data_IF_668672822745
#
_entry.id   IF_668672822745
#
_cell.length_a   1.000
_cell.length_b   1.000
_cell.length_c   1.000
_cell.angle_alpha   90.00
_cell.angle_beta   90.00
_cell.angle_gamma   90.00
#
_symmetry.space_group_name_H-M   'P 1'
#
loop_
_entity.id
_entity.type
_entity.pdbx_description
1 polymer ?
#
# COMPACT_ATOMS: atom_id res chain seq x y z
N UNK A 1 0.60 25.54 29.96
CA UNK A 1 1.22 26.49 29.09
C UNK A 1 3.15 25.91 28.87
N UNK A 2 3.58 25.05 28.24
CA UNK A 2 4.50 24.49 27.21
C UNK A 2 4.41 23.33 26.48
N UNK A 3 5.40 23.67 25.57
CA UNK A 3 5.65 22.59 24.05
C UNK A 3 4.29 22.40 23.25
N UNK A 4 4.46 22.74 21.70
CA UNK A 4 5.91 22.82 21.46
C UNK A 4 5.30 23.95 20.35
N UNK A 5 6.36 25.10 19.72
CA UNK A 5 6.54 25.98 18.58
C UNK A 5 7.88 25.05 17.98
N UNK A 6 7.61 23.85 17.42
CA UNK A 6 8.45 23.31 16.34
C UNK A 6 8.25 24.33 14.94
N UNK A 7 8.56 25.29 14.29
CA UNK A 7 8.50 25.63 13.31
C UNK A 7 9.12 24.59 12.47
N UNK A 8 7.90 24.16 11.78
CA UNK A 8 8.04 23.03 10.79
C UNK A 8 9.06 23.83 9.40
N UNK A 9 9.50 23.69 8.73
CA UNK A 9 10.14 24.44 7.79
C UNK A 9 9.31 24.16 6.50
N UNK A 10 8.45 25.58 6.04
CA UNK A 10 7.76 25.50 4.99
C UNK A 10 7.99 24.37 4.12
N UNK A 11 9.07 24.12 4.12
CA UNK A 11 9.48 23.49 2.38
C UNK A 11 9.20 21.93 2.81
N UNK A 12 8.73 21.65 4.20
CA UNK A 12 8.42 20.31 4.46
C UNK A 12 7.09 20.22 4.46
N UNK A 13 6.38 21.31 4.76
CA UNK A 13 4.86 20.93 4.89
C UNK A 13 4.04 19.79 3.56
N UNK A 14 4.73 20.04 2.30
CA UNK A 14 4.10 19.56 1.47
C UNK A 14 4.64 17.31 1.27
N UNK A 15 5.42 17.46 2.47
CA UNK A 15 5.67 16.10 2.10
C UNK A 15 5.18 15.72 3.87
N UNK A 16 4.80 16.14 4.58
CA UNK A 16 3.97 16.27 5.59
C UNK A 16 2.25 15.54 5.04
N UNK A 17 2.10 16.44 4.51
CA UNK A 17 0.55 16.26 3.85
C UNK A 17 0.58 15.53 2.98
N UNK A 18 1.34 15.43 1.98
CA UNK A 18 1.82 13.58 1.32
C UNK A 18 1.91 12.55 2.19
N UNK A 19 2.33 12.43 3.42
CA UNK A 19 1.77 11.19 4.30
C UNK A 19 0.77 11.08 4.66
N UNK A 20 -0.31 12.11 5.26
CA UNK A 20 -1.11 12.33 5.98
C UNK A 20 -2.17 11.58 4.16
N UNK A 21 -2.11 12.06 3.69
CA UNK A 21 -2.76 11.81 2.40
C UNK A 21 -2.67 10.27 1.92
N UNK A 22 -1.24 9.35 2.09
CA UNK A 22 -0.95 8.44 2.18
C UNK A 22 -1.77 7.20 2.63
N UNK A 23 -1.80 8.05 4.24
CA UNK A 23 -2.08 7.11 5.33
C UNK A 23 -3.68 6.85 4.87
N UNK A 24 -4.30 8.05 4.23
CA UNK A 24 -6.22 7.66 3.94
C UNK A 24 -6.19 6.47 3.19
N UNK A 25 -5.84 6.06 2.32
CA UNK A 25 -5.59 4.83 1.90
C UNK A 25 -5.93 4.70 0.08
N UNK A 26 -6.62 6.03 -0.31
CA UNK A 26 -7.06 6.96 -0.70
C UNK A 26 -6.45 7.06 -2.39
N UNK A 27 -6.66 6.02 -3.45
CA UNK A 27 -5.04 6.40 -4.40
C UNK A 27 -5.23 7.68 -5.43
N UNK A 28 -6.90 8.20 -5.83
CA UNK A 28 -7.50 9.42 -6.50
C UNK A 28 -6.98 10.69 -5.56
N UNK A 29 -6.82 10.45 -4.42
CA UNK A 29 -6.43 11.54 -3.40
C UNK A 29 -5.51 11.80 -3.47
N UNK A 30 -4.51 10.86 -3.44
CA UNK A 30 -2.77 10.97 -3.39
C UNK A 30 -2.79 11.72 -4.92
N UNK A 31 -3.09 10.84 -5.84
CA UNK A 31 -2.78 11.29 -7.31
C UNK A 31 -2.92 12.64 -7.39
N UNK A 32 -4.52 13.31 -6.83
CA UNK A 32 -4.62 14.68 -7.19
C UNK A 32 -3.56 15.34 -6.51
N UNK A 33 -3.55 15.10 -4.92
CA UNK A 33 -2.67 16.06 -4.30
C UNK A 33 -0.76 15.84 -4.89
N UNK A 34 -0.53 14.63 -5.23
CA UNK A 34 0.44 15.19 -6.34
C UNK A 34 0.54 15.86 -7.30
N UNK A 35 -0.18 15.53 -8.15
CA UNK A 35 -0.49 16.27 -9.26
C UNK A 35 -0.36 17.83 -9.50
N UNK A 36 -1.24 18.51 -8.02
CA UNK A 36 -1.15 19.63 -7.58
C UNK A 36 -0.02 20.24 -6.71
N UNK A 37 1.03 19.59 -6.70
CA UNK A 37 2.47 19.86 -5.94
C UNK A 37 3.48 19.67 -6.95
N UNK A 38 3.51 19.31 -8.19
CA UNK A 38 4.54 18.49 -8.86
C UNK A 38 5.70 19.93 -9.14
N UNK A 39 5.38 21.10 -9.20
CA UNK A 39 6.32 21.43 -9.19
C UNK A 39 7.60 22.01 -8.14
N UNK A 40 6.86 21.55 -7.03
CA UNK A 40 8.04 21.06 -5.47
C UNK A 40 8.32 20.33 -5.96
N UNK A 41 7.80 19.32 -5.95
CA UNK A 41 8.61 18.02 -5.65
C UNK A 41 9.37 17.77 -6.88
N UNK A 42 9.51 18.35 -8.17
CA UNK A 42 10.65 18.45 -9.45
C UNK A 42 11.56 19.95 -8.95
N UNK A 43 11.33 21.19 -8.20
CA UNK A 43 12.55 21.95 -7.65
C UNK A 43 13.20 21.12 -6.67
N UNK A 44 12.70 20.13 -6.18
CA UNK A 44 13.39 19.38 -4.94
C UNK A 44 14.02 18.22 -5.60
N UNK A 45 14.05 17.85 -6.76
CA UNK A 45 13.99 16.87 -7.28
C UNK A 45 13.81 14.99 -6.97
N UNK A 46 12.84 15.55 -6.42
CA UNK A 46 11.98 14.00 -5.46
C UNK A 46 10.87 13.56 -6.13
N UNK A 47 10.62 14.11 -7.53
CA UNK A 47 9.36 13.55 -8.47
C UNK A 47 9.04 11.83 -8.66
N UNK A 48 10.59 11.05 -8.57
CA UNK A 48 10.74 9.87 -9.19
C UNK A 48 10.30 9.47 -7.79
N UNK A 49 10.95 9.55 -6.69
CA UNK A 49 10.61 9.29 -5.46
C UNK A 49 8.67 9.06 -4.83
N UNK A 50 8.18 10.32 -5.46
CA UNK A 50 6.94 10.12 -5.25
C UNK A 50 6.07 9.35 -6.04
N UNK A 51 6.28 9.67 -7.54
CA UNK A 51 5.83 8.22 -8.20
C UNK A 51 5.72 7.29 -7.49
N UNK A 52 7.12 6.84 -6.94
CA UNK A 52 7.10 5.65 -6.63
C UNK A 52 6.07 5.68 -5.33
N UNK A 53 6.11 5.63 -4.62
CA UNK A 53 5.00 6.48 -3.07
C UNK A 53 3.44 6.18 -3.85
N UNK A 54 3.01 6.35 -4.69
CA UNK A 54 1.65 6.77 -5.52
C UNK A 54 1.61 4.83 -6.06
N UNK A 55 2.79 4.37 -6.58
CA UNK A 55 2.89 2.68 -6.77
C UNK A 55 2.87 1.97 -5.84
N UNK A 56 3.35 2.79 -4.69
CA UNK A 56 3.47 1.86 -3.16
C UNK A 56 1.83 1.32 -2.51
N UNK A 57 1.43 2.87 -3.03
CA UNK A 57 -0.41 2.49 -2.57
C UNK A 57 -0.58 1.06 -2.97
N UNK A 58 -1.25 1.08 -4.66
CA UNK A 58 -1.38 -0.14 -5.33
C UNK A 58 -1.07 -1.59 -4.43
N UNK A 59 0.45 -1.87 -4.25
CA UNK A 59 0.75 -2.69 -3.34
C UNK A 59 0.36 -3.09 -2.41
N UNK A 60 0.17 -1.90 -1.67
CA UNK A 60 -0.18 -2.33 0.24
C UNK A 60 -1.53 -2.67 -0.22
N UNK A 61 -2.72 -2.08 -0.68
CA UNK A 61 -3.64 -2.38 -0.89
C UNK A 61 -4.09 -3.47 -1.29
N UNK A 62 -3.67 -3.63 -2.01
CA UNK A 62 -3.74 -5.14 -3.00
C UNK A 62 -3.41 -6.03 -1.56
N UNK A 63 -2.06 -6.27 -0.64
CA UNK A 63 -1.63 -7.01 -0.01
C UNK A 63 -2.88 -6.66 1.09
N UNK A 64 -3.45 -5.57 1.61
CA UNK A 64 -4.37 -6.30 2.44
C UNK A 64 -5.78 -6.57 2.56
N UNK A 65 -5.91 -6.47 0.95
CA UNK A 65 -7.30 -7.69 0.34
C UNK A 65 -6.99 -9.16 0.45
N UNK A 66 -5.52 -9.26 0.84
CA UNK A 66 -5.36 -10.73 0.04
C UNK A 66 -4.77 -11.70 1.83
N UNK A 67 -4.69 -10.35 2.72
CA UNK A 67 -4.79 -10.94 4.03
C UNK A 67 -6.63 -10.96 4.81
N UNK A 68 -7.23 -10.77 3.94
CA UNK A 68 -8.41 -10.42 4.39
C UNK A 68 -9.47 -11.45 4.29
N UNK A 69 -9.17 -11.75 2.69
CA UNK A 69 -10.06 -12.66 1.42
C UNK A 69 -9.41 -14.07 1.25
N UNK A 70 -10.15 -15.59 1.45
CA UNK A 70 -9.73 -16.50 0.74
C UNK A 70 -9.88 -16.01 -0.83
N UNK A 71 -10.93 -16.00 -0.88
CA UNK A 71 -10.83 -15.51 -2.94
C UNK A 71 -11.47 -14.00 -3.12
N UNK A 72 -10.83 -13.40 -4.36
CA UNK A 72 -11.51 -12.19 -4.53
C UNK A 72 -11.24 -12.22 -6.55
N UNK A 73 -12.17 -11.78 -6.83
CA UNK A 73 -12.67 -11.66 -8.10
C UNK A 73 -11.78 -10.54 -8.38
N UNK A 74 -11.01 -10.57 -9.67
CA UNK A 74 -9.87 -9.03 -9.99
C UNK A 74 -10.81 -7.93 -10.34
N UNK A 75 -12.55 -8.00 -10.74
CA UNK A 75 -13.18 -6.66 -10.59
C UNK A 75 -13.08 -6.15 -9.07
N UNK A 76 -13.80 -6.97 -8.69
CA UNK A 76 -13.26 -6.46 -6.72
C UNK A 76 -12.11 -5.48 -6.35
N UNK A 77 -11.46 -6.82 -6.50
CA UNK A 77 -9.74 -6.12 -6.33
C UNK A 77 -9.61 -4.77 -7.16
N UNK A 78 -10.31 -4.62 -8.44
CA UNK A 78 -9.89 -2.85 -9.27
C UNK A 78 -10.56 -2.04 -8.48
N UNK A 79 -11.76 -2.59 -8.07
CA UNK A 79 -12.77 -1.32 -7.38
C UNK A 79 -12.30 -1.25 -6.13
N UNK A 80 -11.46 -2.03 -5.64
CA UNK A 80 -11.09 -1.55 -4.10
C UNK A 80 -9.74 -0.90 -3.79
N UNK A 81 -8.92 -0.80 -4.84
CA UNK A 81 -7.98 -0.27 -5.16
C UNK A 81 -7.89 0.90 -6.10
N UNK A 82 -8.88 1.13 -6.78
CA UNK A 82 -9.25 2.33 -7.86
C UNK A 82 -8.66 2.08 -9.14
N UNK A 83 -8.72 1.16 -9.59
CA UNK A 83 -8.16 0.83 -10.94
C UNK A 83 -9.24 0.83 -11.95
N UNK A 84 -9.08 1.25 -13.36
CA UNK A 84 -10.66 1.46 -14.34
C UNK A 84 -10.49 0.27 -14.36
N UNK A 85 -9.81 -0.92 -14.58
CA UNK A 85 -10.47 -2.07 -15.51
C UNK A 85 -10.02 -3.76 -14.50
N UNK A 86 -10.74 -4.64 -14.41
CA UNK A 86 -9.54 -5.96 -14.06
C UNK A 86 -9.18 -6.27 -14.64
N UNK A 87 -8.23 -6.20 -15.82
CA UNK A 87 -7.29 -6.49 -16.86
C UNK A 87 -6.12 -5.45 -16.17
N UNK A 88 -6.34 -4.19 -15.52
CA UNK A 88 -5.22 -3.09 -14.89
C UNK A 88 -4.75 -3.99 -13.49
N UNK A 89 -5.67 -4.73 -12.72
CA UNK A 89 -6.02 -5.44 -11.84
C UNK A 89 -5.08 -6.37 -11.78
N UNK A 90 -5.84 -7.39 -12.94
CA UNK A 90 -4.54 -8.59 -13.54
C UNK A 90 -3.33 -8.42 -13.65
N UNK A 91 -2.92 -7.47 -14.49
CA UNK A 91 -1.22 -7.18 -14.81
C UNK A 91 -0.78 -6.72 -13.40
N UNK A 92 -1.22 -5.88 -12.22
CA UNK A 92 -0.77 -5.52 -11.03
C UNK A 92 -0.42 -6.45 -10.34
N UNK A 93 -1.69 -7.36 -10.07
CA UNK A 93 -1.28 -9.00 -9.27
C UNK A 93 -0.21 -9.78 -9.96
N UNK A 94 -0.20 -9.81 -11.02
CA UNK A 94 0.85 -10.86 -11.62
C UNK A 94 2.29 -10.61 -11.54
N UNK A 95 2.68 -8.91 -11.39
CA UNK A 95 3.82 -8.62 -11.49
C UNK A 95 3.86 -8.51 -9.52
N UNK A 96 2.74 -8.43 -8.76
CA UNK A 96 3.25 -8.89 -7.59
C UNK A 96 3.40 -10.23 -7.10
N UNK A 97 3.04 -11.30 -7.84
CA UNK A 97 3.40 -12.81 -7.94
C UNK A 97 4.48 -13.05 -8.33
N UNK A 98 5.30 -12.57 -9.44
CA UNK A 98 6.40 -12.55 -10.20
C UNK A 98 7.11 -11.87 -8.63
N UNK A 99 7.15 -10.64 -8.32
CA UNK A 99 8.11 -10.11 -7.23
C UNK A 99 7.78 -11.06 -6.00
N UNK A 100 7.05 -11.93 -6.08
CA UNK A 100 7.09 -12.74 -4.55
C UNK A 100 6.51 -11.43 -3.34
N UNK A 101 6.15 -10.59 -3.83
CA UNK A 101 5.18 -10.11 -2.82
C UNK A 101 3.79 -10.22 -2.53
N UNK A 102 3.21 -11.55 -3.32
CA UNK A 102 1.94 -11.87 -2.99
C UNK A 102 1.57 -13.22 -3.43
N UNK A 103 1.53 -14.61 -2.12
CA UNK A 103 1.75 -15.44 -3.05
C UNK A 103 0.10 -16.08 -3.36
N UNK A 104 -0.57 -16.53 -4.68
CA UNK A 104 -1.75 -15.88 -4.82
C UNK A 104 -1.58 -17.28 -5.99
N UNK A 105 -2.79 -17.62 -6.63
CA UNK A 105 -2.98 -18.30 -8.31
C UNK A 105 -4.26 -17.63 -8.57
N UNK A 106 -4.64 -17.23 -10.08
CA UNK A 106 -5.15 -16.74 -10.59
C UNK A 106 -5.77 -17.86 -11.74
N UNK A 107 -7.53 -17.67 -11.14
CA UNK A 107 -8.01 -18.85 -11.62
C UNK A 107 -9.39 -18.13 -12.78
N UNK A 108 -9.22 -18.39 -14.16
CA UNK A 108 -9.98 -18.32 -15.22
C UNK A 108 -11.07 -19.45 -15.14
N UNK A 109 -12.32 -19.16 -14.67
CA UNK A 109 -13.46 -20.06 -14.66
C UNK A 109 -14.77 -19.40 -15.26
N UNK A 110 -15.69 -19.84 -16.38
CA UNK A 110 -16.69 -18.83 -16.73
C UNK A 110 -16.81 -17.56 -17.32
N UNK A 111 -16.09 -17.38 -17.69
CA UNK A 111 -15.32 -15.85 -18.41
C UNK A 111 -15.64 -15.25 -16.41
N UNK A 112 -15.24 -15.47 -15.49
CA UNK A 112 -14.68 -15.03 -14.28
C UNK A 112 -13.43 -15.13 -13.94
N UNK A 113 -12.74 -14.11 -14.00
CA UNK A 113 -11.08 -14.37 -13.28
C UNK A 113 -11.10 -14.17 -11.68
N UNK A 114 -10.75 -15.00 -11.04
CA UNK A 114 -11.32 -14.99 -9.33
C UNK A 114 -9.20 -15.52 -9.09
N UNK A 115 -9.01 -14.26 -8.29
CA UNK A 115 -7.99 -14.94 -7.14
C UNK A 115 -8.11 -15.92 -6.27
N UNK A 116 -7.43 -16.99 -6.07
CA UNK A 116 -7.58 -18.01 -5.41
C UNK A 116 -5.86 -17.47 -4.66
N UNK A 117 -5.98 -17.13 -3.30
CA UNK A 117 -5.07 -16.90 -2.02
C UNK A 117 -4.72 -17.94 -1.42
N UNK A 118 -3.17 -18.46 -1.51
CA UNK A 118 -2.76 -19.63 -0.33
C UNK A 118 -2.42 -18.02 0.51
N UNK A 119 -3.32 -18.31 1.22
CA UNK A 119 -3.26 -17.80 2.42
C UNK A 119 -2.09 -18.56 3.75
N UNK A 120 -0.70 -17.80 3.00
CA UNK A 120 0.57 -18.19 4.10
C UNK A 120 0.25 -17.92 4.77
N UNK A 121 1.00 -18.68 6.03
CA UNK A 121 0.51 -18.41 7.35
C UNK A 121 1.60 -17.37 8.02
N UNK A 122 1.38 -16.16 7.31
CA UNK A 122 1.79 -14.94 7.91
C UNK A 122 1.41 -13.75 8.66
N UNK A 123 0.29 -14.37 8.97
CA UNK A 123 -0.38 -13.60 10.14
C UNK A 123 0.27 -14.33 11.49
N UNK A 124 -0.06 -16.17 11.28
CA UNK A 124 0.38 -16.41 12.77
C UNK A 124 2.03 -15.86 12.70
N UNK A 125 2.72 -16.45 11.41
CA UNK A 125 4.39 -15.94 11.64
C UNK A 125 4.52 -14.88 12.41
N UNK A 126 3.89 -13.73 11.79
CA UNK A 126 3.94 -12.30 11.89
C UNK A 126 3.39 -11.77 13.31
N UNK A 127 2.18 -12.46 14.24
CA UNK A 127 1.60 -12.41 15.42
C UNK A 127 2.78 -12.63 16.27
N UNK A 128 3.77 -14.28 15.84
CA UNK A 128 4.20 -14.69 16.72
C UNK A 128 5.52 -14.05 16.67
N UNK A 129 6.11 -13.04 15.45
CA UNK A 129 7.46 -12.19 15.86
C UNK A 129 7.31 -10.85 16.53
N UNK A 130 5.81 -10.71 16.58
CA UNK A 130 5.63 -9.18 17.46
C UNK A 130 5.47 -9.45 18.95
N UNK A 131 4.82 -10.55 18.76
CA UNK A 131 4.96 -11.62 20.50
C UNK A 131 6.48 -11.69 20.94
N UNK A 132 7.16 -12.31 19.84
CA UNK A 132 8.49 -12.69 20.57
C UNK A 132 9.50 -11.28 20.80
N UNK A 133 8.96 -10.02 19.80
CA UNK A 133 9.63 -8.71 19.76
C UNK A 133 9.32 -8.15 20.92
N UNK A 134 8.20 -8.20 21.63
CA UNK A 134 7.44 -7.78 22.74
C UNK A 134 8.05 -8.13 23.86
N UNK A 135 8.52 -9.65 24.22
CA UNK A 135 8.94 -10.52 24.99
C UNK A 135 10.47 -10.11 25.41
N UNK A 136 11.29 -9.25 24.91
CA UNK A 136 12.61 -9.02 24.66
C UNK A 136 13.00 -7.73 24.99
N UNK A 137 11.59 -7.19 25.11
CA UNK A 137 12.00 -5.60 26.03
C UNK A 137 11.49 -5.98 27.66
N UNK A 138 11.03 -6.70 27.66
CA UNK A 138 10.83 -7.06 29.77
C UNK A 138 11.70 -7.93 30.56
N UNK A 139 12.75 -8.33 30.15
CA UNK A 139 13.76 -9.30 30.31
C UNK A 139 14.87 -8.59 31.15
N UNK A 140 14.77 -7.34 30.92
CA UNK A 140 15.69 -6.36 31.62
C UNK A 140 15.61 -5.49 32.81
N UNK A 141 14.37 -5.87 33.65
CA UNK A 141 13.94 -5.64 34.68
C UNK A 141 14.52 -6.73 36.19
#
# INVERSE_FOLDING_TARGET
>A
MLRTCIEIPIILIPYIDLSACYASGKYSDLEAFIQSNVEKFQSDNNLGLVKQVLSSLYKRNIQRLTQTYLTLSLQDIANAVQLKTPKEAEMHVLRMIQDGEIFATINQKDGMTHLALVIFIHNFIALQVQYLNCRGHYDWI
#
